data_IF_534823521006
#
_entry.id   IF_534823521006
#
_cell.length_a   1.000
_cell.length_b   1.000
_cell.length_c   1.000
_cell.angle_alpha   90.00
_cell.angle_beta   90.00
_cell.angle_gamma   90.00
#
_symmetry.space_group_name_H-M   'P 1'
#
loop_
_entity.id
_entity.type
_entity.pdbx_description
1 polymer ?
#
# COMPACT_ATOMS: atom_id res chain seq x y z
N UNK A 1 61.55 -12.13 -28.94
CA UNK A 1 60.00 -12.24 -28.96
C UNK A 1 59.65 -13.43 -29.35
N UNK A 2 58.72 -13.97 -28.79
CA UNK A 2 57.72 -15.43 -29.15
C UNK A 2 56.27 -15.24 -28.65
N UNK A 3 55.48 -15.74 -29.86
CA UNK A 3 54.38 -16.83 -29.00
C UNK A 3 53.39 -15.74 -28.50
N UNK A 4 52.55 -15.10 -29.42
CA UNK A 4 51.19 -14.43 -29.50
C UNK A 4 50.56 -15.28 -30.52
N UNK A 5 49.03 -15.20 -30.44
CA UNK A 5 48.67 -16.17 -31.32
C UNK A 5 48.65 -17.11 -32.21
N UNK A 6 48.12 -18.58 -31.56
CA UNK A 6 47.54 -19.67 -32.29
C UNK A 6 47.13 -20.29 -31.33
N UNK A 7 45.97 -20.56 -30.59
CA UNK A 7 45.12 -21.32 -29.85
C UNK A 7 44.39 -22.93 -30.72
N UNK A 8 44.28 -22.51 -32.36
CA UNK A 8 43.96 -23.43 -33.35
C UNK A 8 44.81 -24.57 -33.67
N UNK A 9 46.13 -24.42 -33.55
CA UNK A 9 47.12 -25.52 -33.99
C UNK A 9 47.13 -26.98 -33.49
N UNK A 10 45.90 -27.31 -31.97
CA UNK A 10 46.13 -28.80 -31.79
C UNK A 10 44.85 -29.46 -32.05
N UNK A 11 44.06 -28.78 -32.97
CA UNK A 11 43.01 -29.65 -33.10
C UNK A 11 42.67 -30.49 -34.67
N UNK A 12 44.19 -30.16 -35.55
CA UNK A 12 44.39 -31.43 -37.05
C UNK A 12 44.99 -32.44 -36.49
N UNK A 13 43.96 -33.72 -36.15
CA UNK A 13 44.62 -34.75 -36.74
C UNK A 13 44.53 -34.84 -38.17
N UNK A 14 45.24 -35.39 -38.77
CA UNK A 14 45.16 -36.10 -40.08
C UNK A 14 44.99 -35.49 -41.10
N UNK A 15 45.20 -33.84 -41.83
CA UNK A 15 44.96 -32.84 -42.34
C UNK A 15 43.84 -32.68 -43.61
N UNK A 16 42.66 -33.38 -43.05
CA UNK A 16 41.51 -32.92 -43.82
C UNK A 16 41.04 -31.73 -42.55
N UNK A 17 39.77 -31.28 -42.94
CA UNK A 17 38.96 -30.19 -41.96
C UNK A 17 37.76 -31.22 -41.24
N UNK A 18 37.73 -31.48 -39.91
CA UNK A 18 36.74 -32.57 -39.24
C UNK A 18 35.82 -31.26 -39.22
N UNK A 19 35.26 -31.70 -40.17
CA UNK A 19 33.78 -30.35 -40.59
C UNK A 19 32.70 -31.09 -39.34
N UNK A 20 32.69 -32.39 -39.42
CA UNK A 20 31.66 -32.79 -38.45
C UNK A 20 31.77 -32.66 -36.98
N UNK A 21 33.08 -32.66 -36.95
CA UNK A 21 33.46 -32.11 -35.44
C UNK A 21 33.10 -30.81 -35.00
N UNK A 22 33.50 -29.60 -35.81
CA UNK A 22 33.10 -28.20 -35.46
C UNK A 22 31.72 -27.90 -35.80
N UNK A 23 31.04 -29.21 -36.42
CA UNK A 23 29.71 -28.72 -36.97
C UNK A 23 28.63 -29.61 -35.12
N UNK A 24 29.13 -30.77 -34.63
CA UNK A 24 28.96 -31.29 -33.46
C UNK A 24 29.10 -30.42 -31.95
N UNK A 25 30.62 -29.36 -32.11
CA UNK A 25 30.93 -28.20 -30.96
C UNK A 25 29.78 -27.73 -31.24
N UNK A 26 29.35 -26.85 -32.72
CA UNK A 26 28.51 -25.83 -32.94
C UNK A 26 27.52 -25.94 -32.24
N UNK A 27 26.90 -27.16 -32.36
CA UNK A 27 25.40 -27.88 -32.21
C UNK A 27 25.36 -27.81 -30.80
N UNK A 28 26.17 -27.99 -29.76
CA UNK A 28 26.44 -28.22 -28.47
C UNK A 28 26.38 -26.96 -28.03
N UNK A 29 27.24 -26.14 -28.63
CA UNK A 29 27.47 -24.67 -27.84
C UNK A 29 26.56 -24.18 -27.75
N UNK A 30 25.27 -24.03 -29.14
CA UNK A 30 24.34 -23.39 -29.26
C UNK A 30 23.18 -23.99 -28.18
N UNK A 31 23.02 -25.55 -28.14
CA UNK A 31 22.00 -25.94 -27.34
C UNK A 31 22.50 -25.92 -25.66
N UNK A 32 23.84 -25.62 -25.68
CA UNK A 32 24.22 -25.08 -24.02
C UNK A 32 23.50 -23.59 -23.81
N UNK A 33 23.72 -22.42 -24.68
CA UNK A 33 23.41 -21.09 -24.69
C UNK A 33 21.62 -21.04 -24.35
N UNK A 34 21.42 -22.14 -25.54
CA UNK A 34 19.81 -22.04 -25.76
C UNK A 34 19.12 -22.56 -24.05
N UNK A 35 19.51 -23.44 -23.69
CA UNK A 35 19.29 -24.33 -22.71
C UNK A 35 19.55 -23.21 -21.54
N UNK A 36 20.74 -22.38 -20.91
CA UNK A 36 20.91 -21.26 -19.83
C UNK A 36 19.92 -20.22 -20.07
N UNK A 37 19.49 -19.41 -21.75
CA UNK A 37 18.65 -18.72 -21.91
C UNK A 37 17.49 -19.03 -21.66
N UNK A 38 16.51 -20.22 -22.24
CA UNK A 38 15.32 -20.44 -21.62
C UNK A 38 15.07 -20.81 -20.48
N UNK A 39 15.96 -21.29 -19.31
CA UNK A 39 16.32 -21.22 -17.96
C UNK A 39 16.01 -19.91 -17.61
N UNK A 40 17.08 -18.98 -17.97
CA UNK A 40 17.03 -17.84 -17.63
C UNK A 40 15.90 -17.31 -17.30
N UNK A 41 15.27 -16.99 -18.63
CA UNK A 41 13.75 -16.50 -19.28
C UNK A 41 13.23 -17.01 -18.69
N UNK A 42 12.73 -18.00 -18.16
CA UNK A 42 12.00 -18.82 -17.05
C UNK A 42 11.70 -18.37 -16.02
N UNK A 43 13.23 -18.04 -15.31
CA UNK A 43 13.38 -17.93 -14.07
C UNK A 43 13.08 -16.33 -13.88
N UNK A 44 13.20 -15.24 -14.82
CA UNK A 44 12.88 -13.93 -14.83
C UNK A 44 11.16 -13.89 -14.77
N UNK A 45 10.74 -14.67 -15.12
CA UNK A 45 9.07 -14.29 -15.51
C UNK A 45 8.81 -15.03 -13.98
N UNK A 46 9.48 -15.65 -13.52
CA UNK A 46 8.53 -16.02 -12.20
C UNK A 46 9.12 -14.98 -11.45
N UNK A 47 10.22 -14.34 -11.21
CA UNK A 47 10.23 -13.58 -10.24
C UNK A 47 9.61 -12.09 -10.55
N UNK A 48 9.24 -11.63 -11.99
CA UNK A 48 8.55 -10.85 -11.85
C UNK A 48 7.34 -10.94 -11.17
N UNK A 49 6.66 -11.97 -11.48
CA UNK A 49 5.19 -12.48 -11.47
C UNK A 49 4.99 -12.54 -9.90
N UNK A 50 6.38 -13.24 -8.99
CA UNK A 50 6.46 -13.12 -7.40
C UNK A 50 6.60 -11.69 -6.93
N UNK A 51 7.19 -11.00 -7.60
CA UNK A 51 7.45 -9.04 -7.42
C UNK A 51 5.82 -9.03 -7.50
N UNK A 52 5.37 -9.00 -8.11
CA UNK A 52 4.01 -8.46 -8.66
C UNK A 52 2.77 -8.80 -7.68
N UNK A 53 2.42 -9.99 -7.05
CA UNK A 53 1.72 -10.86 -6.09
C UNK A 53 2.41 -10.33 -4.85
N UNK A 54 2.96 -10.04 -4.37
CA UNK A 54 3.72 -9.39 -3.19
C UNK A 54 3.36 -8.13 -3.22
N UNK A 55 3.79 -7.17 -4.02
CA UNK A 55 3.48 -5.56 -4.32
C UNK A 55 2.34 -5.68 -3.80
N UNK A 56 1.63 -6.58 -4.93
CA UNK A 56 -0.60 -6.71 -4.92
C UNK A 56 -0.59 -6.36 -3.42
N UNK A 57 0.08 -7.91 -3.16
CA UNK A 57 -0.77 -8.09 -1.48
C UNK A 57 -0.15 -7.21 -0.21
N UNK A 58 1.08 -6.84 -0.21
CA UNK A 58 1.56 -5.95 0.66
C UNK A 58 -0.04 -4.23 0.49
N UNK A 59 0.09 -3.63 -0.45
CA UNK A 59 -1.15 -2.89 -1.08
C UNK A 59 -2.75 -3.37 -0.37
N UNK A 60 -3.25 -4.03 -0.74
CA UNK A 60 -4.31 -4.94 -0.12
C UNK A 60 -4.37 -4.97 1.18
N UNK A 61 -3.19 -5.75 1.72
CA UNK A 61 -3.09 -5.63 3.17
C UNK A 61 -2.98 -4.20 3.84
N UNK A 62 -2.82 -3.54 3.66
CA UNK A 62 -2.82 -1.75 3.51
C UNK A 62 -3.86 -1.52 3.63
N UNK A 63 -4.64 -1.04 2.78
CA UNK A 63 -5.33 -0.85 2.50
C UNK A 63 -6.87 -1.16 3.65
N UNK A 64 -6.34 -2.69 3.59
CA UNK A 64 -7.68 -3.13 4.45
C UNK A 64 -7.72 -3.02 5.86
N UNK A 65 -6.11 -3.01 5.96
CA UNK A 65 -5.84 -2.10 7.69
C UNK A 65 -6.28 -0.78 7.86
N UNK A 66 -6.24 -0.37 6.99
CA UNK A 66 -6.69 1.42 6.47
C UNK A 66 -8.51 1.35 6.91
N UNK A 67 -8.66 0.57 6.30
CA UNK A 67 -10.36 0.62 6.02
C UNK A 67 -10.92 0.32 7.37
N UNK A 68 -10.35 -0.40 7.98
CA UNK A 68 -10.45 -1.08 9.49
C UNK A 68 -10.57 -0.17 10.46
N UNK A 69 -9.34 0.77 10.66
CA UNK A 69 -9.10 2.01 11.52
C UNK A 69 -9.96 2.92 10.96
N UNK A 70 -10.19 3.21 9.83
CA UNK A 70 -10.69 4.48 9.37
C UNK A 70 -12.68 4.16 9.30
N UNK A 71 -13.19 2.85 9.52
CA UNK A 71 -14.20 2.73 10.02
C UNK A 71 -14.12 2.43 11.14
N UNK A 72 -13.43 2.19 12.04
CA UNK A 72 -13.71 2.55 13.44
C UNK A 72 -13.55 4.02 14.04
N UNK A 73 -12.84 4.75 12.95
CA UNK A 73 -12.96 6.26 13.69
C UNK A 73 -14.02 7.11 13.53
N UNK A 74 -14.75 6.57 12.25
CA UNK A 74 -16.21 7.25 11.70
C UNK A 74 -17.08 7.06 13.01
N UNK A 75 -16.96 5.77 13.23
CA UNK A 75 -17.97 5.16 14.48
C UNK A 75 -18.02 5.81 16.01
N UNK A 76 -16.26 5.87 15.86
CA UNK A 76 -15.86 6.68 17.44
C UNK A 76 -16.54 8.16 17.48
N UNK A 77 -16.02 9.11 16.23
CA UNK A 77 -16.89 10.10 16.05
C UNK A 77 -18.33 10.35 15.90
N UNK A 78 -18.76 9.47 15.60
CA UNK A 78 -20.58 9.21 15.55
C UNK A 78 -20.62 9.19 17.45
N UNK A 79 -20.18 8.31 17.97
CA UNK A 79 -20.23 7.97 19.00
C UNK A 79 -20.34 9.80 20.12
N UNK A 80 -18.53 10.27 19.91
CA UNK A 80 -18.86 11.27 20.36
C UNK A 80 -19.93 12.66 19.80
N UNK A 81 -20.26 12.61 18.56
CA UNK A 81 -21.92 13.23 18.27
C UNK A 81 -22.86 12.98 19.34
N UNK A 82 -23.06 11.42 19.31
CA UNK A 82 -24.17 11.17 20.20
C UNK A 82 -24.15 11.43 21.62
N UNK A 83 -23.01 11.76 22.03
CA UNK A 83 -22.80 11.52 23.84
C UNK A 83 -22.37 13.31 24.11
N UNK A 84 -22.33 13.92 23.41
CA UNK A 84 -21.52 14.77 24.01
C UNK A 84 -23.31 16.01 24.25
N UNK A 85 -24.55 15.94 23.61
CA UNK A 85 -25.52 16.74 24.04
C UNK A 85 -25.70 15.74 25.57
N UNK A 86 -25.39 14.71 25.94
CA UNK A 86 -26.08 14.18 27.34
C UNK A 86 -25.35 14.87 27.90
N UNK A 87 -24.32 15.12 28.50
CA UNK A 87 -23.38 15.55 29.40
C UNK A 87 -21.98 16.65 28.72
N UNK A 88 -22.54 17.67 28.17
CA UNK A 88 -21.74 18.69 27.61
C UNK A 88 -20.72 19.08 28.56
N UNK A 89 -20.61 19.11 29.84
CA UNK A 89 -20.39 19.93 30.59
C UNK A 89 -18.54 18.92 31.12
N UNK A 90 -18.63 17.37 30.97
CA UNK A 90 -18.00 17.04 31.50
C UNK A 90 -16.40 17.04 30.10
N UNK A 91 -16.74 17.24 28.58
CA UNK A 91 -16.26 17.68 27.63
C UNK A 91 -15.27 18.17 28.17
N UNK A 92 -15.57 20.02 28.36
CA UNK A 92 -15.00 21.30 28.49
C UNK A 92 -14.36 20.94 30.21
N UNK A 93 -14.46 20.15 31.42
CA UNK A 93 -13.97 20.04 32.45
C UNK A 93 -12.84 19.48 31.88
N UNK A 94 -11.46 20.06 31.99
CA UNK A 94 -10.38 19.66 31.26
C UNK A 94 -9.56 18.53 32.42
N UNK A 95 -10.21 18.28 33.76
CA UNK A 95 -9.96 17.61 34.76
C UNK A 95 -10.74 15.87 34.14
N UNK A 96 -11.87 16.39 33.86
CA UNK A 96 -13.12 15.13 33.29
C UNK A 96 -13.04 14.31 31.97
N UNK A 97 -12.36 15.32 30.56
CA UNK A 97 -11.73 15.12 29.74
C UNK A 97 -10.93 15.80 28.88
N UNK A 98 -9.74 14.69 29.14
CA UNK A 98 -8.56 14.82 28.84
C UNK A 98 -8.24 14.83 27.43
N UNK A 99 -7.52 15.72 26.80
CA UNK A 99 -7.62 15.64 25.25
C UNK A 99 -6.97 14.75 24.46
N UNK A 100 -6.42 13.85 25.16
CA UNK A 100 -6.08 12.54 24.74
C UNK A 100 -6.82 11.47 24.80
N UNK A 101 -7.72 11.60 25.66
CA UNK A 101 -9.04 11.12 25.64
C UNK A 101 -9.61 10.91 24.13
N UNK A 102 -9.93 12.09 23.17
CA UNK A 102 -10.41 12.24 22.66
C UNK A 102 -9.92 12.35 20.92
N UNK A 103 -8.55 11.76 20.73
CA UNK A 103 -7.80 11.23 19.86
C UNK A 103 -8.00 10.53 18.63
N UNK A 104 -8.44 10.48 17.56
CA UNK A 104 -7.89 9.67 16.77
C UNK A 104 -7.55 8.37 17.06
N UNK A 105 -7.65 7.26 16.70
CA UNK A 105 -6.94 5.85 16.45
C UNK A 105 -5.70 6.13 15.38
N UNK A 106 -4.56 6.64 14.87
CA UNK A 106 -4.00 6.85 13.79
C UNK A 106 -2.79 6.28 13.18
N UNK A 107 -2.99 5.03 14.28
CA UNK A 107 -1.78 3.70 13.91
C UNK A 107 -1.19 3.59 12.80
N UNK A 108 -2.30 2.87 12.06
CA UNK A 108 -2.34 2.24 10.25
C UNK A 108 -1.70 3.82 9.76
N UNK A 109 -2.63 4.60 10.07
CA UNK A 109 -2.13 5.84 9.04
C UNK A 109 -0.83 6.58 9.69
N UNK A 110 -0.56 6.60 10.68
CA UNK A 110 1.11 7.01 11.37
C UNK A 110 1.96 6.23 10.46
N UNK A 111 1.62 4.53 10.38
CA UNK A 111 3.00 3.50 10.27
C UNK A 111 3.31 3.73 8.50
N UNK A 112 2.00 3.87 7.64
CA UNK A 112 1.67 4.04 6.45
C UNK A 112 3.10 5.26 6.09
N UNK A 113 3.49 6.34 6.42
CA UNK A 113 4.65 6.98 6.24
C UNK A 113 5.70 5.94 5.87
N UNK A 114 6.43 4.77 6.42
CA UNK A 114 7.27 4.37 6.43
C UNK A 114 7.01 3.24 5.69
N UNK A 115 5.85 2.99 5.10
CA UNK A 115 5.39 2.02 3.82
C UNK A 115 5.96 2.40 2.54
N UNK A 116 7.12 1.41 1.89
CA UNK A 116 6.75 1.80 0.51
C UNK A 116 5.61 1.95 -0.55
N UNK A 117 4.99 1.06 -0.04
CA UNK A 117 4.05 0.67 -0.68
C UNK A 117 2.74 1.70 -0.41
N UNK A 118 3.00 2.79 0.22
CA UNK A 118 1.61 3.75 0.45
C UNK A 118 1.36 4.66 -0.61
N UNK A 119 2.83 5.07 -2.09
CA UNK A 119 2.44 5.17 -3.16
C UNK A 119 1.62 5.03 -4.19
N UNK A 120 1.64 3.69 -3.79
CA UNK A 120 1.08 2.91 -5.04
C UNK A 120 -0.82 2.48 -4.54
N UNK A 121 -1.17 3.02 -2.93
CA UNK A 121 -2.19 3.78 -3.22
C UNK A 121 -3.27 4.62 -3.92
N UNK A 122 -4.20 4.33 -4.06
CA UNK A 122 -5.18 5.76 -4.86
C UNK A 122 -4.60 6.93 -4.17
N UNK A 123 -4.72 7.98 -4.79
CA UNK A 123 -4.25 9.13 -3.66
C UNK A 123 -5.26 10.11 -3.55
N UNK A 124 -6.40 9.93 -3.82
CA UNK A 124 -7.79 10.56 -3.22
C UNK A 124 -8.01 9.23 -2.34
N UNK A 125 -8.25 8.45 -1.70
CA UNK A 125 -8.55 7.27 -0.84
C UNK A 125 -7.29 7.77 0.21
N UNK A 126 -6.00 8.17 0.37
CA UNK A 126 -4.58 8.89 1.14
C UNK A 126 -5.31 10.50 0.91
N UNK A 127 -5.68 10.98 0.39
CA UNK A 127 -6.24 12.78 0.42
C UNK A 127 -7.62 12.52 1.61
N UNK A 128 -8.59 11.77 0.87
CA UNK A 128 -9.19 11.85 1.69
C UNK A 128 -10.04 11.26 3.11
N UNK A 129 -8.92 10.24 3.63
CA UNK A 129 -8.20 10.00 4.57
C UNK A 129 -7.61 10.98 5.96
N UNK A 130 -6.58 11.79 4.91
CA UNK A 130 -6.26 12.55 5.42
C UNK A 130 -6.79 13.88 5.77
N UNK A 131 -7.59 14.27 4.82
CA UNK A 131 -9.07 15.46 5.27
C UNK A 131 -10.05 14.89 6.54
N UNK A 132 -10.17 14.04 6.51
CA UNK A 132 -10.87 13.03 7.42
C UNK A 132 -10.63 13.40 8.92
N UNK A 133 -9.22 13.15 9.28
CA UNK A 133 -8.14 13.51 10.46
C UNK A 133 -8.05 14.93 10.63
N UNK A 134 -7.56 15.36 9.49
CA UNK A 134 -7.10 16.90 9.74
C UNK A 134 -8.56 17.82 10.33
N UNK A 135 -9.56 17.22 9.53
CA UNK A 135 -11.01 18.31 9.96
C UNK A 135 -11.56 17.81 10.87
N UNK A 136 -11.63 16.68 11.23
CA UNK A 136 -11.79 16.10 13.08
C UNK A 136 -11.41 17.01 13.92
N UNK A 137 -9.86 16.79 13.97
CA UNK A 137 -9.06 17.50 14.81
C UNK A 137 -9.41 19.16 14.96
N UNK A 138 -9.40 19.53 13.99
CA UNK A 138 -9.62 21.51 13.69
C UNK A 138 -10.70 20.98 14.49
N UNK A 139 -12.14 20.31 14.04
CA UNK A 139 -13.44 20.84 15.19
C UNK A 139 -13.17 20.25 16.57
N UNK A 140 -12.45 19.36 16.90
CA UNK A 140 -12.75 18.88 17.91
C UNK A 140 -11.34 19.79 18.80
N UNK A 141 -10.75 20.51 18.65
CA UNK A 141 -9.92 21.64 18.95
C UNK A 141 -10.53 23.22 18.93
N UNK A 142 -11.65 23.31 18.45
CA UNK A 142 -12.45 24.14 18.82
C UNK A 142 -13.35 23.28 19.77
N UNK A 143 -13.89 22.62 19.75
CA UNK A 143 -14.52 22.01 21.16
C UNK A 143 -13.85 22.36 22.14
N UNK A 144 -12.60 21.88 22.57
CA UNK A 144 -12.33 21.72 23.72
C UNK A 144 -11.46 23.48 24.01
N UNK A 145 -11.43 24.30 22.73
CA UNK A 145 -11.27 25.34 23.42
C UNK A 145 -12.15 26.32 24.32
N UNK A 146 -13.29 25.89 23.90
CA UNK A 146 -14.58 26.56 24.94
C UNK A 146 -14.64 26.12 26.31
N UNK A 147 -15.21 26.89 27.59
CA UNK A 147 -15.18 26.62 28.52
C UNK A 147 -16.65 26.22 28.74
N UNK A 148 -17.86 26.45 27.77
CA UNK A 148 -18.87 26.60 27.77
C UNK A 148 -19.69 25.81 26.81
N UNK A 149 -20.79 25.06 26.83
CA UNK A 149 -21.39 24.40 26.03
C UNK A 149 -22.28 26.07 25.35
N UNK A 150 -21.43 26.35 23.84
CA UNK A 150 -22.24 27.62 23.58
C UNK A 150 -21.85 27.01 21.77
N UNK A 151 -22.53 28.01 20.94
CA UNK A 151 -22.60 28.40 19.61
C UNK A 151 -21.65 27.31 18.70
N UNK A 152 -20.39 27.93 19.27
CA UNK A 152 -19.23 27.53 18.09
C UNK A 152 -18.99 25.95 18.81
N UNK A 153 -19.51 24.84 19.96
CA UNK A 153 -19.26 23.74 20.16
C UNK A 153 -20.70 22.98 19.11
N UNK A 154 -21.42 23.66 19.10
CA UNK A 154 -23.06 22.90 18.73
C UNK A 154 -22.41 23.21 17.01
N UNK A 155 -21.71 24.53 16.49
CA UNK A 155 -21.28 24.20 15.17
C UNK A 155 -20.23 23.67 14.49
N UNK A 156 -18.79 23.13 15.75
CA UNK A 156 -18.31 22.46 15.71
C UNK A 156 -18.58 20.94 15.46
N UNK A 157 -19.78 19.94 16.08
CA UNK A 157 -20.43 19.14 16.03
C UNK A 157 -21.20 19.29 14.81
N UNK A 158 -22.11 19.97 14.38
CA UNK A 158 -22.66 20.04 13.14
C UNK A 158 -21.63 19.86 11.85
N UNK A 159 -20.57 20.53 12.26
CA UNK A 159 -19.45 20.04 11.03
C UNK A 159 -19.07 18.71 11.14
N UNK A 160 -18.50 18.36 12.30
CA UNK A 160 -18.23 16.91 12.27
C UNK A 160 -19.09 16.00 12.15
N UNK A 161 -20.57 16.14 11.94
CA UNK A 161 -21.17 15.17 11.08
C UNK A 161 -21.72 15.51 9.44
N UNK A 162 -21.24 16.59 9.44
CA UNK A 162 -20.96 16.48 7.96
C UNK A 162 -19.71 16.11 7.12
N UNK A 163 -18.85 15.73 8.29
CA UNK A 163 -17.59 15.49 7.61
C UNK A 163 -17.75 13.98 7.69
N UNK A 164 -18.09 13.10 8.82
CA UNK A 164 -18.68 11.99 8.79
C UNK A 164 -19.65 11.03 7.77
N UNK A 165 -20.35 11.82 7.57
CA UNK A 165 -21.35 11.84 6.54
C UNK A 165 -20.57 11.77 5.09
N UNK A 166 -19.80 13.12 4.66
CA UNK A 166 -18.64 13.05 3.85
C UNK A 166 -18.12 11.58 3.19
N UNK A 167 -17.28 11.26 4.63
CA UNK A 167 -16.31 10.09 5.12
C UNK A 167 -17.13 8.93 4.10
N UNK A 168 -18.40 8.38 4.98
CA UNK A 168 -18.90 7.44 4.83
C UNK A 168 -19.55 7.43 2.98
N UNK A 169 -19.89 8.10 2.53
CA UNK A 169 -20.60 8.59 1.40
C UNK A 169 -18.99 8.76 0.17
N UNK A 170 -18.42 9.14 0.18
CA UNK A 170 -17.41 9.78 -0.25
C UNK A 170 -15.90 8.81 -0.70
N UNK A 171 -15.18 8.66 0.47
CA UNK A 171 -13.79 8.09 0.60
C UNK A 171 -14.29 6.28 1.03
N UNK A 172 -15.25 6.14 1.93
CA UNK A 172 -15.71 4.68 2.48
C UNK A 172 -15.71 3.98 1.30
N UNK A 173 -16.50 3.97 0.13
CA UNK A 173 -16.65 3.24 -0.43
C UNK A 173 -15.35 3.33 -1.85
N UNK A 174 -15.19 4.30 -2.40
CA UNK A 174 -13.49 4.16 -2.89
C UNK A 174 -12.53 3.20 -2.72
N UNK A 175 -12.72 3.25 -1.12
CA UNK A 175 -11.32 2.47 -0.15
C UNK A 175 -11.92 0.70 -0.61
N UNK A 176 -13.12 0.49 -0.17
CA UNK A 176 -13.71 -0.55 -0.29
C UNK A 176 -13.79 -1.15 -1.60
N UNK A 177 -14.09 -0.58 -2.70
CA UNK A 177 -14.17 -0.53 -4.22
C UNK A 177 -12.33 -1.28 -4.46
N UNK A 178 -11.84 -0.84 -4.04
CA UNK A 178 -10.28 -0.67 -4.38
C UNK A 178 -10.18 -1.76 -3.89
N UNK A 179 -9.98 -1.86 -2.39
CA UNK A 179 -9.46 -3.35 -1.80
C UNK A 179 -10.17 -4.58 -2.48
N UNK A 180 -11.58 -4.42 -3.00
CA UNK A 180 -12.53 -5.33 -3.93
C UNK A 180 -11.61 -5.71 -5.42
N UNK A 181 -11.02 -4.69 -6.06
CA UNK A 181 -9.94 -4.47 -7.06
C UNK A 181 -8.47 -5.83 -6.83
N UNK A 182 -8.57 -5.57 -5.73
CA UNK A 182 -7.34 -5.99 -5.50
C UNK A 182 -7.31 -7.39 -4.65
N UNK A 183 -8.10 -7.55 -4.44
CA UNK A 183 -8.27 -8.84 -4.16
C UNK A 183 -8.69 -9.87 -5.15
N UNK A 184 -9.34 -9.44 -6.25
CA UNK A 184 -9.80 -9.87 -7.34
C UNK A 184 -8.65 -9.97 -8.78
N UNK A 185 -7.16 -9.31 -8.27
CA UNK A 185 -6.60 -9.21 -8.72
C UNK A 185 -5.05 -10.38 -8.09
N UNK A 186 -5.10 -10.86 -6.79
CA UNK A 186 -4.54 -11.44 -6.53
C UNK A 186 -5.64 -13.22 -6.62
N UNK A 187 -6.98 -12.81 -6.50
CA UNK A 187 -7.15 -14.32 -7.24
C UNK A 187 -6.98 -14.90 -8.45
N UNK A 188 -6.81 -13.86 -9.32
CA UNK A 188 -6.39 -14.16 -10.26
C UNK A 188 -4.91 -14.46 -11.00
N UNK A 189 -3.79 -13.80 -10.01
CA UNK A 189 -2.85 -14.55 -9.48
C UNK A 189 -2.07 -15.99 -9.24
N UNK A 190 -3.34 -16.67 -8.22
CA UNK A 190 -3.10 -17.75 -7.50
C UNK A 190 -4.22 -19.28 -8.19
N UNK A 191 -4.72 -18.54 -9.23
CA UNK A 191 -5.07 -19.56 -10.34
C UNK A 191 -4.44 -19.61 -11.61
#
# INVERSE_FOLDING_TARGET
MRGLFAPFRFLSVSGQPNTEFWLTQCVILASTVLGVYLASFAGFSIAVDFDRYQSTSDVYNLERSLEAEFTDNIETVETWIADYPESPMTWHAAQLAPRESHKLDDMVWETMRYSQRTFEVDPQIITGVRRFYSDIDAQMTIMFMQQNANGMARNALKNMKEIVAAARADVLPLLKSEIQRLDAQLAKMTN
#
